data_IF_720486261686
#
_entry.id   IF_720486261686
#
_cell.length_a   1.000
_cell.length_b   1.000
_cell.length_c   1.000
_cell.angle_alpha   90.00
_cell.angle_beta   90.00
_cell.angle_gamma   90.00
#
_symmetry.space_group_name_H-M   'P 1'
#
loop_
_entity.id
_entity.type
_entity.pdbx_description
1 polymer ?
#
# COMPACT_ATOMS: atom_id res chain seq x y z
N UNK A 1 -28.57 10.24 0.77
CA UNK A 1 -27.41 9.41 0.50
C UNK A 1 -27.91 8.23 -0.41
N UNK A 2 -27.62 7.86 -1.16
CA UNK A 2 -28.93 6.65 -1.51
C UNK A 2 -27.38 5.44 -1.64
N UNK A 3 -28.20 4.44 -0.86
CA UNK A 3 -27.36 3.23 -0.08
C UNK A 3 -27.44 2.74 -1.57
N UNK A 4 -26.25 2.16 -2.48
CA UNK A 4 -26.29 1.38 -3.62
C UNK A 4 -26.88 -0.34 -3.39
N UNK A 5 -28.45 -0.92 -3.23
CA UNK A 5 -28.86 -2.21 -2.87
C UNK A 5 -27.76 -3.10 -3.44
N UNK A 6 -27.51 -3.77 -2.66
CA UNK A 6 -26.60 -5.44 -2.38
C UNK A 6 -26.43 -6.09 -3.92
N UNK A 7 -27.41 -6.17 -4.70
CA UNK A 7 -27.26 -6.77 -5.99
C UNK A 7 -26.97 -6.07 -6.88
N UNK A 8 -26.93 -4.64 -6.78
CA UNK A 8 -26.70 -3.81 -7.71
C UNK A 8 -25.17 -3.36 -7.75
N UNK A 9 -24.37 -3.94 -6.44
CA UNK A 9 -23.10 -3.58 -6.02
C UNK A 9 -22.17 -4.97 -6.48
N UNK A 10 -22.97 -6.37 -6.53
CA UNK A 10 -22.49 -7.46 -7.23
C UNK A 10 -22.77 -7.34 -8.56
N UNK A 11 -23.49 -7.24 -9.31
CA UNK A 11 -23.41 -6.91 -10.72
C UNK A 11 -22.16 -5.71 -11.04
N UNK A 12 -21.87 -4.42 -10.81
CA UNK A 12 -20.79 -3.41 -10.56
C UNK A 12 -19.53 -4.91 -10.47
N UNK A 13 -19.41 -5.20 -9.81
CA UNK A 13 -18.18 -6.11 -9.55
C UNK A 13 -17.94 -6.91 -10.50
N UNK A 14 -18.75 -7.49 -10.93
CA UNK A 14 -19.20 -8.42 -11.87
C UNK A 14 -18.51 -7.93 -13.05
N UNK A 15 -19.42 -6.62 -13.36
CA UNK A 15 -18.86 -5.96 -14.74
C UNK A 15 -17.33 -5.18 -14.53
N UNK A 16 -16.80 -5.14 -13.71
CA UNK A 16 -15.43 -4.24 -13.29
C UNK A 16 -14.54 -5.84 -13.40
N UNK A 17 -14.80 -6.84 -13.01
CA UNK A 17 -13.87 -7.84 -13.00
C UNK A 17 -13.76 -8.07 -14.62
N UNK A 18 -14.43 -7.95 -15.28
CA UNK A 18 -14.46 -8.19 -17.05
C UNK A 18 -13.77 -7.47 -17.41
N UNK A 19 -13.10 -5.81 -16.87
CA UNK A 19 -12.60 -4.69 -17.50
C UNK A 19 -11.18 -5.08 -17.69
N UNK A 20 -10.70 -4.73 -19.49
CA UNK A 20 -9.59 -5.31 -19.71
C UNK A 20 -8.15 -4.41 -18.90
N UNK A 21 -7.53 -5.43 -18.79
CA UNK A 21 -6.42 -4.98 -17.84
C UNK A 21 -5.02 -4.75 -19.16
N UNK A 22 -4.13 -4.09 -18.74
CA UNK A 22 -2.89 -4.51 -19.71
C UNK A 22 -1.84 -3.85 -18.88
N UNK A 23 -1.33 -4.74 -18.57
CA UNK A 23 0.49 -5.00 -17.94
C UNK A 23 1.60 -4.21 -18.76
N UNK A 24 2.21 -3.10 -17.98
CA UNK A 24 3.43 -2.63 -18.95
C UNK A 24 4.50 -3.02 -17.53
N UNK A 25 5.67 -3.15 -18.51
CA UNK A 25 6.72 -3.69 -18.41
C UNK A 25 8.28 -4.12 -18.78
N UNK A 26 9.08 -4.07 -18.86
CA UNK A 26 10.42 -4.60 -19.24
C UNK A 26 10.55 -5.81 -19.48
N UNK A 27 9.85 -6.51 -18.66
CA UNK A 27 9.56 -8.52 -19.00
C UNK A 27 8.78 -8.18 -20.40
N UNK A 28 9.09 -9.73 -20.69
CA UNK A 28 7.79 -10.23 -21.90
C UNK A 28 6.84 -11.14 -21.70
N UNK A 29 6.51 -10.76 -20.09
CA UNK A 29 5.27 -11.25 -19.86
C UNK A 29 4.38 -10.49 -19.23
N UNK A 30 4.60 -9.05 -19.72
CA UNK A 30 3.69 -7.97 -20.35
C UNK A 30 3.09 -8.17 -21.32
N UNK A 31 1.90 -6.95 -21.20
CA UNK A 31 0.95 -7.28 -22.85
C UNK A 31 1.73 -5.94 -23.99
N UNK A 32 2.91 -4.85 -22.55
CA UNK A 32 3.24 -3.78 -23.57
C UNK A 32 4.57 -3.76 -22.47
N UNK A 33 5.18 -4.22 -23.85
CA UNK A 33 6.65 -4.63 -23.32
C UNK A 33 7.99 -3.36 -23.51
N UNK A 34 8.39 -2.51 -22.84
CA UNK A 34 9.28 -1.57 -23.43
C UNK A 34 10.30 -2.01 -22.63
N UNK A 35 11.94 -2.02 -23.75
CA UNK A 35 12.64 -2.77 -23.54
C UNK A 35 13.53 -1.61 -22.86
N UNK A 36 13.83 -1.17 -22.07
CA UNK A 36 14.29 -0.33 -21.23
C UNK A 36 15.00 -0.68 -20.09
N UNK A 37 16.26 -0.69 -19.63
CA UNK A 37 16.87 -1.33 -18.35
C UNK A 37 16.25 -0.33 -17.06
N UNK A 38 15.53 0.77 -17.02
CA UNK A 38 15.18 1.71 -16.10
C UNK A 38 13.40 1.56 -15.45
N UNK A 39 13.32 0.79 -16.64
CA UNK A 39 11.41 0.01 -16.25
C UNK A 39 11.38 -0.88 -15.71
N UNK A 40 11.09 -1.25 -14.04
CA UNK A 40 10.99 -2.38 -13.80
C UNK A 40 9.93 -3.37 -14.53
N UNK A 41 10.51 -4.93 -14.43
CA UNK A 41 10.15 -6.20 -14.53
C UNK A 41 8.06 -6.18 -15.30
N UNK A 42 7.97 -5.62 -14.07
CA UNK A 42 6.03 -5.18 -13.99
C UNK A 42 6.35 -4.01 -13.64
N UNK A 43 5.96 -2.76 -14.25
CA UNK A 43 6.36 -1.60 -13.93
C UNK A 43 4.81 -0.55 -13.85
N UNK A 44 3.93 -1.15 -14.35
CA UNK A 44 2.20 -0.37 -14.22
C UNK A 44 1.25 -1.32 -14.97
N UNK A 45 0.21 -1.17 -14.62
CA UNK A 45 -1.05 -1.29 -15.18
C UNK A 45 -1.91 -0.53 -15.56
N UNK A 46 -3.00 -0.85 -16.80
CA UNK A 46 -3.81 0.20 -17.10
C UNK A 46 -5.14 -0.73 -16.87
N UNK A 47 -6.12 0.00 -16.29
CA UNK A 47 -7.21 -0.48 -16.45
C UNK A 47 -8.40 0.36 -17.41
N UNK A 48 -8.82 -0.82 -18.27
CA UNK A 48 -10.03 -0.03 -19.15
C UNK A 48 -11.20 0.39 -17.88
N UNK A 49 -11.77 1.35 -18.22
CA UNK A 49 -12.85 1.92 -17.30
C UNK A 49 -14.55 2.18 -18.09
N UNK A 50 -13.86 2.80 -19.12
CA UNK A 50 -14.40 2.82 -20.51
C UNK A 50 -13.63 3.12 -21.78
N UNK A 51 -14.20 3.45 -22.87
CA UNK A 51 -13.79 3.98 -24.53
C UNK A 51 -12.60 5.00 -24.20
N UNK A 52 -12.69 5.73 -23.62
CA UNK A 52 -12.06 6.78 -23.54
C UNK A 52 -11.11 6.84 -21.70
N UNK A 53 -11.96 6.03 -20.92
CA UNK A 53 -11.07 6.47 -19.43
C UNK A 53 -10.01 5.38 -19.20
N UNK A 54 -9.40 5.40 -18.60
CA UNK A 54 -8.43 4.12 -18.20
C UNK A 54 -8.21 5.00 -16.83
N UNK A 55 -8.16 3.58 -15.74
CA UNK A 55 -7.10 4.07 -14.51
C UNK A 55 -5.50 3.28 -14.66
N UNK A 56 -4.59 4.38 -14.39
CA UNK A 56 -3.10 3.74 -14.99
C UNK A 56 -2.46 4.10 -12.86
N UNK A 57 -2.23 2.35 -12.76
CA UNK A 57 -1.36 2.37 -11.41
C UNK A 57 0.11 2.03 -12.10
N UNK A 58 0.72 2.25 -10.82
CA UNK A 58 1.97 2.47 -10.38
C UNK A 58 2.59 0.97 -9.74
N UNK A 59 2.91 -0.25 -10.03
CA UNK A 59 3.16 -1.49 -9.55
C UNK A 59 4.43 -1.16 -8.66
N UNK A 60 4.82 0.03 -7.71
CA UNK A 60 5.83 0.01 -7.36
C UNK A 60 6.89 -0.12 -8.02
N UNK A 61 7.01 0.81 -9.03
CA UNK A 61 8.19 0.64 -9.76
C UNK A 61 9.51 1.81 -9.46
N UNK A 62 10.65 1.35 -9.79
CA UNK A 62 11.77 1.61 -9.34
C UNK A 62 12.08 3.14 -9.18
N UNK A 63 11.31 3.54 -10.53
CA UNK A 63 11.96 4.95 -11.03
C UNK A 63 10.15 5.99 -11.17
N UNK A 64 9.23 5.04 -10.65
CA UNK A 64 8.23 5.55 -10.78
C UNK A 64 7.23 6.13 -11.64
N UNK A 65 6.14 6.06 -12.05
CA UNK A 65 5.04 6.36 -12.73
C UNK A 65 4.72 7.66 -12.34
N UNK A 66 4.65 8.29 -13.73
CA UNK A 66 4.44 10.37 -13.67
C UNK A 66 3.26 10.59 -14.50
N UNK A 67 2.25 10.91 -15.05
CA UNK A 67 1.65 11.53 -15.67
C UNK A 67 1.22 13.38 -15.72
N UNK A 68 1.54 13.26 -17.08
CA UNK A 68 1.25 14.95 -17.35
C UNK A 68 2.64 15.56 -16.05
N UNK A 69 3.86 15.09 -15.48
CA UNK A 69 4.78 15.88 -14.61
C UNK A 69 4.85 15.46 -13.55
N UNK A 70 3.74 14.70 -12.96
CA UNK A 70 3.08 14.68 -11.81
C UNK A 70 3.55 13.17 -11.70
N UNK A 71 4.30 12.77 -10.37
CA UNK A 71 4.25 11.55 -9.77
C UNK A 71 3.20 10.85 -8.93
N UNK A 72 2.99 9.57 -9.43
CA UNK A 72 1.44 8.65 -8.78
C UNK A 72 1.52 7.70 -9.11
N UNK A 73 0.62 7.20 -7.85
CA UNK A 73 0.19 5.38 -7.58
C UNK A 73 -0.72 4.97 -8.04
N UNK A 74 -2.22 5.74 -8.19
CA UNK A 74 -2.92 5.50 -9.20
C UNK A 74 -3.88 6.60 -9.80
N UNK A 75 -4.27 7.10 -10.93
CA UNK A 75 -4.91 8.64 -11.44
C UNK A 75 -5.68 7.66 -12.64
N UNK A 76 -6.95 8.44 -12.69
CA UNK A 76 -7.62 8.14 -13.90
C UNK A 76 -7.17 9.09 -14.88
N UNK A 77 -7.28 8.34 -16.16
CA UNK A 77 -6.13 8.82 -17.78
C UNK A 77 -6.86 8.86 -18.66
N UNK A 78 -6.81 9.68 -19.44
CA UNK A 78 -7.45 9.81 -20.72
C UNK A 78 -6.39 9.33 -21.88
N UNK A 79 -6.95 9.33 -23.40
CA UNK A 79 -5.85 8.57 -24.38
C UNK A 79 -5.15 9.36 -24.68
N UNK A 80 -5.47 11.06 -24.53
CA UNK A 80 -4.22 12.04 -24.81
C UNK A 80 -3.03 12.32 -23.40
N UNK A 81 -3.62 11.60 -22.46
CA UNK A 81 -2.71 11.89 -21.36
C UNK A 81 -1.43 11.30 -22.01
N UNK A 82 -0.21 11.94 -21.80
CA UNK A 82 1.46 11.71 -21.61
C UNK A 82 1.74 11.26 -20.04
N UNK A 83 1.69 9.92 -21.03
CA UNK A 83 2.61 8.95 -19.23
C UNK A 83 4.03 9.11 -19.00
N UNK A 84 4.47 9.34 -18.30
CA UNK A 84 6.41 8.91 -17.84
C UNK A 84 6.50 7.82 -17.21
N UNK A 85 6.90 6.44 -17.67
CA UNK A 85 7.65 5.43 -17.13
C UNK A 85 8.89 5.43 -17.12
N UNK A 86 9.80 5.67 -15.54
CA UNK A 86 11.08 6.13 -15.68
C UNK A 86 11.05 7.52 -16.70
N UNK A 87 11.94 6.90 -17.88
CA UNK A 87 12.71 8.15 -18.69
C UNK A 87 12.06 7.68 -20.19
N UNK A 88 11.17 6.89 -19.77
CA UNK A 88 10.27 7.00 -21.31
C UNK A 88 8.90 7.77 -21.42
N UNK A 89 8.28 8.54 -22.18
CA UNK A 89 7.48 9.11 -22.37
C UNK A 89 6.71 8.86 -23.32
N UNK A 90 5.35 8.24 -23.07
CA UNK A 90 4.39 7.61 -24.33
C UNK A 90 2.78 8.45 -23.93
N UNK A 91 2.18 8.63 -24.76
CA UNK A 91 1.03 8.36 -24.63
C UNK A 91 0.15 7.51 -24.55
N UNK A 92 -1.38 7.72 -23.61
CA UNK A 92 -2.01 6.18 -23.38
C UNK A 92 -2.40 5.60 -24.50
N UNK A 93 -2.97 6.75 -25.61
CA UNK A 93 -3.38 5.67 -27.01
C UNK A 93 -1.59 5.00 -27.24
N UNK A 94 -0.81 5.47 -27.49
CA UNK A 94 0.43 4.85 -27.63
C UNK A 94 0.64 3.22 -27.66
N UNK A 95 0.46 2.96 -25.80
CA UNK A 95 0.73 1.82 -25.27
C UNK A 95 -0.44 0.90 -25.19
N UNK A 96 -1.65 1.40 -25.75
CA UNK A 96 -2.77 0.29 -26.50
C UNK A 96 -2.29 -0.08 -27.32
N UNK A 97 -1.95 0.74 -28.48
CA UNK A 97 -1.46 0.58 -29.63
C UNK A 97 -0.39 -0.41 -29.50
N UNK A 98 0.74 -0.29 -28.57
CA UNK A 98 1.33 -1.24 -28.45
C UNK A 98 0.91 -2.46 -27.84
N UNK A 99 -0.26 -2.56 -27.12
CA UNK A 99 -0.71 -3.77 -26.35
C UNK A 99 -1.37 -4.35 -27.35
N UNK A 100 -1.93 -4.00 -28.69
CA UNK A 100 -2.51 -4.75 -29.38
C UNK A 100 -1.76 -4.60 -30.72
N UNK A 101 -0.84 -4.31 -30.88
CA UNK A 101 0.30 -4.88 -31.92
C UNK A 101 1.41 -5.93 -31.57
N UNK A 102 0.94 -6.37 -30.45
CA UNK A 102 1.63 -7.52 -30.20
C UNK A 102 0.93 -8.85 -30.36
N UNK A 103 1.20 -9.39 -30.83
CA UNK A 103 0.67 -10.93 -30.99
C UNK A 103 -0.03 -11.32 -29.54
N UNK A 104 -1.03 -11.90 -29.30
CA UNK A 104 -1.00 -11.95 -28.26
C UNK A 104 -0.32 -13.88 -28.19
N UNK A 105 0.08 -14.07 -27.13
CA UNK A 105 0.15 -15.23 -26.15
C UNK A 105 -1.07 -16.13 -26.33
N UNK A 106 -1.42 -16.91 -27.06
CA UNK A 106 -2.31 -17.83 -27.35
C UNK A 106 -2.92 -17.91 -25.58
N UNK A 107 -4.19 -17.73 -25.32
CA UNK A 107 -5.10 -17.91 -24.55
C UNK A 107 -5.56 -19.56 -24.79
N UNK A 108 -4.76 -20.51 -24.63
CA UNK A 108 -5.25 -21.73 -24.72
C UNK A 108 -4.92 -22.61 -23.59
N UNK A 109 -6.52 -22.98 -22.55
CA UNK A 109 -6.10 -23.78 -21.57
C UNK A 109 -4.89 -25.29 -21.20
N UNK A 110 -4.93 -25.60 -20.24
CA UNK A 110 -3.76 -26.52 -20.25
C UNK A 110 -3.11 -27.98 -21.07
N UNK A 111 -2.32 -28.35 -21.69
CA UNK A 111 -1.22 -29.70 -20.96
C UNK A 111 -0.26 -29.63 -21.48
N UNK A 112 0.69 -30.92 -21.65
CA UNK A 112 1.83 -30.81 -20.43
C UNK A 112 3.13 -31.05 -21.18
N UNK A 113 3.89 -30.72 -20.43
CA UNK A 113 5.51 -31.07 -20.64
C UNK A 113 6.13 -31.70 -21.91
N UNK A 114 7.33 -30.68 -22.34
CA UNK A 114 9.18 -31.30 -22.19
C UNK A 114 9.94 -30.49 -21.84
N UNK A 115 10.62 -29.94 -20.51
CA UNK A 115 12.26 -30.75 -20.81
C UNK A 115 13.23 -30.70 -21.94
N UNK A 116 14.03 -29.51 -21.65
CA UNK A 116 15.42 -30.10 -20.88
C UNK A 116 16.18 -28.59 -21.13
N UNK A 117 16.26 -27.59 -20.16
CA UNK A 117 17.62 -27.28 -20.33
C UNK A 117 18.25 -26.62 -18.84
N UNK A 118 18.48 -27.38 -17.91
CA UNK A 118 19.11 -27.31 -16.63
C UNK A 118 20.54 -26.39 -16.41
N UNK A 119 20.29 -25.65 -15.54
CA UNK A 119 21.57 -25.48 -14.81
C UNK A 119 21.37 -24.11 -13.91
N UNK A 120 21.77 -24.05 -12.56
CA UNK A 120 21.95 -25.48 -11.60
C UNK A 120 21.11 -25.08 -10.75
N UNK A 121 20.81 -26.57 -10.20
CA UNK A 121 20.08 -26.86 -9.20
C UNK A 121 20.67 -26.29 -7.85
N UNK A 122 19.88 -25.60 -7.13
CA UNK A 122 19.35 -25.36 -5.66
C UNK A 122 17.78 -26.06 -5.05
N UNK A 123 17.89 -27.26 -5.06
CA UNK A 123 17.00 -27.96 -4.14
C UNK A 123 17.07 -27.58 -3.00
N UNK A 124 16.68 -26.62 -2.14
CA UNK A 124 16.43 -27.03 -0.57
C UNK A 124 15.87 -24.82 -0.75
N UNK A 125 14.88 -24.71 0.04
CA UNK A 125 13.60 -25.37 0.21
C UNK A 125 12.37 -24.18 0.08
N UNK A 126 11.19 -24.93 -0.97
CA UNK A 126 10.05 -23.59 -1.17
C UNK A 126 9.12 -23.69 0.76
N UNK A 127 9.68 -24.12 0.95
CA UNK A 127 8.74 -24.35 2.63
C UNK A 127 9.75 -23.14 3.43
N UNK A 128 8.35 -22.11 3.96
CA UNK A 128 8.38 -21.14 4.00
C UNK A 128 7.36 -20.87 5.72
N UNK A 129 7.10 -22.24 6.11
CA UNK A 129 6.37 -22.17 7.12
C UNK A 129 6.54 -21.47 8.27
N UNK A 130 8.05 -21.52 8.58
CA UNK A 130 8.02 -20.43 9.91
C UNK A 130 7.95 -19.20 9.14
N UNK A 131 8.50 -18.57 8.09
CA UNK A 131 8.47 -17.22 8.01
C UNK A 131 7.28 -16.57 7.65
N UNK A 132 6.29 -17.45 7.03
CA UNK A 132 4.33 -17.10 6.71
C UNK A 132 4.09 -17.45 8.23
N UNK A 133 3.98 -18.22 9.41
CA UNK A 133 3.52 -17.79 10.58
C UNK A 133 4.23 -16.71 11.35
N UNK A 134 5.55 -16.15 11.11
CA UNK A 134 5.46 -14.72 11.46
C UNK A 134 4.87 -13.67 11.29
N UNK A 135 4.34 -13.75 9.91
CA UNK A 135 3.21 -12.81 9.17
C UNK A 135 1.94 -12.37 10.13
N UNK A 136 1.35 -13.86 10.84
CA UNK A 136 -0.03 -13.83 11.92
C UNK A 136 0.50 -12.43 12.92
N UNK A 137 1.75 -12.52 13.22
CA UNK A 137 2.04 -11.10 14.33
C UNK A 137 1.75 -9.79 13.31
N UNK A 138 2.02 -10.06 12.05
CA UNK A 138 2.37 -8.59 11.37
C UNK A 138 0.79 -8.22 10.98
N UNK A 139 0.15 -9.20 10.34
CA UNK A 139 -1.43 -9.17 10.41
C UNK A 139 -1.97 -8.77 11.56
N UNK A 140 -1.66 -8.72 13.07
CA UNK A 140 -2.18 -9.08 14.07
C UNK A 140 -1.99 -7.67 14.62
N UNK A 141 -0.86 -6.72 14.60
CA UNK A 141 -0.45 -6.04 15.15
C UNK A 141 -0.79 -4.47 14.66
N UNK A 142 -0.82 -4.56 13.51
CA UNK A 142 -1.23 -3.57 12.31
C UNK A 142 -2.77 -2.81 13.27
N UNK A 143 -3.81 -3.32 12.98
CA UNK A 143 -4.84 -2.69 13.58
C UNK A 143 -5.20 -2.27 14.75
N UNK A 144 -3.56 -2.77 15.54
CA UNK A 144 -3.81 -2.34 17.02
C UNK A 144 -2.97 -0.86 17.08
N UNK A 145 -2.06 -1.27 16.61
CA UNK A 145 -0.82 -0.24 15.75
C UNK A 145 -1.81 1.13 15.46
N UNK A 146 -2.78 1.05 14.56
CA UNK A 146 -3.79 2.02 13.68
C UNK A 146 -4.27 2.87 15.00
N UNK A 147 -5.31 1.79 15.53
CA UNK A 147 -5.89 2.08 16.64
C UNK A 147 -5.22 3.20 18.00
N UNK A 148 -4.02 2.61 18.46
CA UNK A 148 -3.31 3.22 19.25
C UNK A 148 -2.78 4.34 19.01
N UNK A 149 -2.27 4.83 17.32
CA UNK A 149 -2.10 5.53 17.57
C UNK A 149 -3.03 7.24 17.30
N UNK A 150 -4.85 6.38 16.77
CA UNK A 150 -5.83 7.20 17.07
C UNK A 150 -6.06 7.66 18.01
N UNK A 151 -6.25 6.56 19.18
CA UNK A 151 -6.34 6.78 20.73
C UNK A 151 -5.32 7.73 21.28
N UNK A 152 -4.09 7.64 21.03
CA UNK A 152 -3.04 8.45 21.66
C UNK A 152 -3.41 10.21 21.02
N UNK A 153 -3.38 10.09 20.07
CA UNK A 153 -3.90 11.52 19.33
C UNK A 153 -5.58 11.95 20.27
N UNK A 154 -6.27 11.23 20.21
CA UNK A 154 -7.29 11.76 20.80
C UNK A 154 -7.36 11.89 22.74
N UNK A 155 -6.56 11.29 23.45
CA UNK A 155 -6.31 11.68 24.84
C UNK A 155 -5.37 13.27 24.84
N UNK A 156 -4.31 13.58 23.64
CA UNK A 156 -3.59 14.29 23.59
C UNK A 156 -4.56 15.63 23.98
N UNK A 157 -5.47 15.13 22.44
CA UNK A 157 -6.60 16.47 22.24
C UNK A 157 -7.79 16.98 23.72
N UNK A 158 -8.06 15.52 24.19
CA UNK A 158 -9.06 15.63 25.61
C UNK A 158 -8.34 15.79 26.37
N UNK A 159 -6.96 15.44 26.79
CA UNK A 159 -5.73 15.97 28.17
C UNK A 159 -6.02 17.98 27.57
N UNK A 160 -5.41 18.46 26.62
CA UNK A 160 -5.29 19.67 26.32
C UNK A 160 -6.58 20.39 27.00
N UNK A 161 -7.90 19.78 26.09
CA UNK A 161 -8.66 20.71 26.99
C UNK A 161 -8.95 20.66 28.12
N UNK A 162 -9.11 19.38 28.90
CA UNK A 162 -9.46 19.62 30.05
C UNK A 162 -8.47 19.93 31.17
N UNK A 163 -6.72 20.11 30.71
CA UNK A 163 -6.12 20.96 31.03
C UNK A 163 -6.49 22.52 30.99
N UNK A 164 -6.64 22.66 30.50
CA UNK A 164 -6.72 24.25 29.89
C UNK A 164 -8.04 24.62 30.66
N UNK A 165 -9.08 24.10 30.50
CA UNK A 165 -10.39 24.10 31.60
C UNK A 165 -9.96 24.81 32.49
N UNK A 166 -8.97 23.42 33.44
CA UNK A 166 -8.80 23.42 35.43
C UNK A 166 -8.09 24.74 35.05
N UNK A 167 -6.69 24.96 34.69
CA UNK A 167 -5.64 26.40 33.99
C UNK A 167 -7.07 27.27 35.23
N UNK A 168 -7.93 27.32 33.57
CA UNK A 168 -8.72 28.47 33.11
C UNK A 168 -9.71 28.81 34.69
N UNK A 169 -10.30 27.87 35.58
CA UNK A 169 -11.03 28.18 36.56
C UNK A 169 -10.40 28.29 37.71
N UNK A 170 -8.93 28.08 38.03
CA UNK A 170 -8.67 28.05 39.05
C UNK A 170 -7.77 29.42 39.39
N UNK A 171 -7.50 29.97 37.88
CA UNK A 171 -7.14 31.38 37.67
C UNK A 171 -7.79 32.37 38.25
N UNK A 172 -9.19 32.35 37.90
CA UNK A 172 -10.73 33.19 38.40
C UNK A 172 -10.90 33.22 39.74
N UNK A 173 -10.75 32.04 40.20
CA UNK A 173 -10.91 32.01 41.71
C UNK A 173 -9.90 33.13 42.69
N UNK A 174 -8.71 33.15 42.08
CA UNK A 174 -7.60 33.82 42.86
C UNK A 174 -7.63 35.22 43.05
N UNK A 175 -8.29 35.81 42.64
CA UNK A 175 -8.37 37.21 42.45
C UNK A 175 -8.03 38.11 44.12
N UNK A 176 -8.35 37.21 45.10
CA UNK A 176 -8.16 38.01 46.39
C UNK A 176 -6.96 37.83 47.19
N UNK A 177 -6.18 38.90 47.23
CA UNK A 177 -5.10 38.90 47.78
C UNK A 177 -3.77 38.15 48.01
N UNK A 178 -2.66 38.64 47.75
CA UNK A 178 -0.99 38.86 47.98
C UNK A 178 -0.67 37.56 48.05
N UNK A 179 -0.15 38.17 46.79
CA UNK A 179 1.70 37.70 47.03
C UNK A 179 1.96 36.04 47.23
N UNK A 180 2.29 35.77 45.46
CA UNK A 180 3.14 35.21 45.43
C UNK A 180 3.39 33.27 45.84
N UNK A 181 2.87 32.23 45.43
CA UNK A 181 3.59 31.30 45.39
C UNK A 181 3.37 30.03 44.19
N UNK A 182 3.90 30.72 43.20
CA UNK A 182 3.55 29.77 41.23
C UNK A 182 5.04 29.86 41.07
N UNK A 183 6.16 30.23 41.74
CA UNK A 183 7.14 30.63 40.86
C UNK A 183 8.37 29.30 40.68
N UNK A 184 7.87 27.83 41.66
CA UNK A 184 8.51 26.35 42.02
C UNK A 184 8.01 25.46 41.45
N UNK A 185 6.67 25.44 40.36
CA UNK A 185 6.63 24.39 39.53
C UNK A 185 7.13 23.76 38.66
N UNK A 186 7.39 24.68 37.75
CA UNK A 186 8.81 24.61 36.67
C UNK A 186 9.98 24.30 36.36
N UNK A 187 10.47 23.55 37.40
CA UNK A 187 11.64 23.11 37.42
C UNK A 187 12.21 21.70 36.77
N UNK A 188 11.39 20.74 37.33
CA UNK A 188 11.89 19.38 37.35
C UNK A 188 11.02 18.13 36.47
N UNK A 189 10.24 18.09 36.18
CA UNK A 189 9.32 17.57 35.34
C UNK A 189 8.60 17.84 33.98
N UNK A 190 9.08 19.15 33.63
CA UNK A 190 8.34 19.83 32.04
C UNK A 190 9.49 19.34 31.08
N UNK A 191 10.70 18.93 31.46
CA UNK A 191 11.21 18.62 30.16
C UNK A 191 11.40 16.98 29.69
N UNK A 192 11.33 16.18 30.75
CA UNK A 192 11.22 14.75 30.72
C UNK A 192 9.67 14.26 29.80
N UNK A 193 8.94 15.11 30.28
CA UNK A 193 7.63 15.11 29.53
C UNK A 193 7.75 15.48 27.83
N UNK A 194 8.34 16.44 28.17
CA UNK A 194 8.36 16.96 26.54
C UNK A 194 8.96 16.45 25.40
N UNK A 195 10.30 16.14 26.11
CA UNK A 195 11.30 15.20 24.73
C UNK A 195 10.07 14.06 24.21
N UNK A 196 9.71 13.31 24.49
CA UNK A 196 8.30 12.33 24.03
C UNK A 196 7.76 12.69 23.37
N UNK A 197 6.77 13.78 23.98
CA UNK A 197 5.70 14.05 23.10
C UNK A 197 6.15 15.04 22.27
N UNK A 198 7.66 15.96 21.86
CA UNK A 198 7.87 16.50 20.83
C UNK A 198 8.25 15.95 19.55
N UNK A 199 8.75 14.59 19.68
CA UNK A 199 8.78 13.78 18.60
C UNK A 199 7.77 13.25 17.98
N UNK A 200 5.97 12.88 19.00
CA UNK A 200 5.25 12.60 18.68
C UNK A 200 4.37 13.63 17.80
N UNK A 201 4.70 15.26 17.93
CA UNK A 201 3.64 16.45 17.43
C UNK A 201 4.38 16.84 16.12
N UNK A 202 5.42 16.07 15.42
CA UNK A 202 6.19 16.32 14.23
C UNK A 202 5.06 16.13 13.13
N UNK A 203 4.74 15.27 13.02
CA UNK A 203 3.46 14.26 12.22
C UNK A 203 2.14 14.13 12.82
N UNK A 204 1.54 14.85 11.45
CA UNK A 204 0.15 14.66 11.95
C UNK A 204 -0.26 13.15 12.13
N UNK A 205 -1.12 12.79 12.37
CA UNK A 205 -1.75 11.81 12.85
C UNK A 205 -2.05 10.79 11.31
N UNK A 206 -2.46 11.46 10.30
CA UNK A 206 -3.20 11.21 8.84
C UNK A 206 -1.16 10.55 8.63
N UNK A 207 -0.40 11.37 8.50
CA UNK A 207 1.24 11.01 7.76
C UNK A 207 1.98 9.91 8.68
N UNK A 208 0.69 9.91 10.17
CA UNK A 208 1.47 8.64 10.81
C UNK A 208 0.84 7.35 10.48
N UNK A 209 -0.34 7.40 9.99
CA UNK A 209 -1.62 6.18 9.79
C UNK A 209 -0.95 5.89 8.22
N UNK A 210 -0.47 6.67 7.32
CA UNK A 210 -0.01 6.67 5.79
C UNK A 210 1.33 5.97 6.15
N UNK A 211 2.65 6.16 6.86
CA UNK A 211 3.78 5.18 7.19
C UNK A 211 3.62 3.81 7.86
N UNK A 212 2.31 4.28 9.04
CA UNK A 212 2.15 2.34 9.44
C UNK A 212 1.71 1.26 8.26
N UNK A 213 0.79 2.05 7.37
CA UNK A 213 -0.33 1.57 6.19
C UNK A 213 0.86 1.31 5.20
N UNK A 214 1.74 2.35 4.63
CA UNK A 214 3.11 2.23 4.05
C UNK A 214 4.16 0.57 4.93
N UNK A 215 4.38 0.89 5.82
CA UNK A 215 4.93 -0.36 6.45
C UNK A 215 4.44 -1.74 6.50
N UNK A 216 3.32 -1.71 6.53
CA UNK A 216 2.52 -2.86 6.56
C UNK A 216 2.57 -3.64 4.82
N UNK A 217 1.81 -2.64 4.04
CA UNK A 217 2.05 -3.08 2.86
C UNK A 217 3.50 -3.78 2.36
N UNK A 218 4.80 -3.00 2.88
CA UNK A 218 5.96 -3.41 2.77
C UNK A 218 6.29 -5.16 3.49
N UNK A 219 5.70 -5.04 4.50
CA UNK A 219 6.29 -6.52 5.45
C UNK A 219 5.11 -7.44 4.95
N UNK A 220 3.76 -7.65 5.00
CA UNK A 220 2.30 -8.40 4.64
C UNK A 220 2.99 -8.56 3.22
N UNK A 221 3.56 -9.62 3.00
CA UNK A 221 4.17 -10.36 1.44
C UNK A 221 4.55 -11.82 1.26
N UNK A 222 4.49 -12.31 0.42
CA UNK A 222 4.62 -13.39 -0.05
C UNK A 222 6.47 -13.40 0.73
N UNK A 223 7.16 -14.34 1.79
CA UNK A 223 8.25 -14.84 2.28
C UNK A 223 9.35 -15.19 1.64
N UNK A 224 8.96 -15.47 0.24
CA UNK A 224 9.83 -15.97 -0.89
C UNK A 224 10.72 -14.67 -1.51
N UNK A 225 11.73 -14.42 -0.93
CA UNK A 225 12.59 -12.65 -1.53
C UNK A 225 12.46 -12.92 -2.99
N UNK A 226 11.82 -13.74 -3.44
CA UNK A 226 12.46 -13.45 -4.96
C UNK A 226 11.03 -13.41 -5.70
N UNK A 227 9.95 -13.67 -4.63
CA UNK A 227 8.47 -13.20 -5.15
C UNK A 227 7.96 -12.32 -4.52
N UNK A 228 7.76 -11.87 -3.15
CA UNK A 228 7.29 -10.67 -2.60
C UNK A 228 5.64 -9.98 -3.00
N UNK A 229 5.26 -11.10 -3.56
CA UNK A 229 3.85 -10.90 -4.10
C UNK A 229 2.71 -9.96 -2.66
N UNK A 230 2.32 -8.89 -3.27
CA UNK A 230 1.46 -8.57 -2.18
C UNK A 230 0.44 -8.91 -1.88
N UNK A 231 0.01 -9.33 -0.45
CA UNK A 231 -1.12 -10.00 0.29
C UNK A 231 -2.70 -9.01 0.00
N UNK A 232 -2.33 -7.70 0.48
CA UNK A 232 -2.84 -6.23 0.27
C UNK A 232 -4.16 -7.00 1.29
N UNK A 233 -5.43 -6.98 0.94
CA UNK A 233 -6.01 -7.20 2.50
C UNK A 233 -7.11 -8.07 2.74
N UNK A 234 -6.05 -9.30 2.35
CA UNK A 234 -6.66 -11.27 2.05
C UNK A 234 -5.73 -11.09 3.78
N UNK A 235 -7.42 -11.65 4.93
CA UNK A 235 -7.05 -12.31 5.62
C UNK A 235 -5.89 -13.19 5.66
N UNK A 236 -5.56 -13.39 7.11
CA UNK A 236 -3.71 -14.34 7.29
C UNK A 236 -4.92 -15.70 7.26
N UNK A 237 -5.68 -16.14 7.91
CA UNK A 237 -6.65 -17.47 8.24
C UNK A 237 -6.74 -17.77 7.00
N UNK A 238 -7.17 -16.95 5.54
CA UNK A 238 -7.57 -17.09 4.60
C UNK A 238 -6.23 -18.02 3.62
N UNK A 239 -4.97 -16.83 3.82
CA UNK A 239 -4.05 -17.52 3.51
C UNK A 239 -3.25 -18.51 3.41
N UNK A 240 -3.78 -18.67 5.21
CA UNK A 240 -3.25 -20.02 5.61
C UNK A 240 -3.69 -21.11 5.52
N UNK A 241 -4.79 -21.01 4.75
CA UNK A 241 -6.04 -22.26 4.81
C UNK A 241 -5.59 -22.54 2.83
N UNK A 242 -5.07 -21.60 1.94
CA UNK A 242 -4.24 -21.81 0.47
C UNK A 242 -3.24 -23.06 1.08
N UNK A 243 -2.40 -22.57 1.72
CA UNK A 243 -1.05 -23.58 1.96
C UNK A 243 0.16 -23.08 1.24
N UNK A 244 0.12 -22.12 -0.05
CA UNK A 244 0.41 -22.34 -1.07
C UNK A 244 0.17 -20.58 -1.43
N UNK A 245 1.64 -20.41 -2.41
CA UNK A 245 1.70 -19.01 -3.14
C UNK A 245 0.87 -19.29 -4.19
N UNK A 246 0.05 -17.99 -4.93
CA UNK A 246 -0.57 -18.48 -5.90
C UNK A 246 0.69 -18.63 -7.47
N UNK A 247 2.05 -17.61 -6.90
CA UNK A 247 2.36 -16.80 -7.73
C UNK A 247 3.89 -17.68 -8.05
N UNK A 248 4.65 -17.86 -6.78
CA UNK A 248 6.16 -18.85 -6.95
C UNK A 248 5.96 -19.67 -6.16
N UNK A 249 4.38 -20.89 -5.74
CA UNK A 249 4.31 -22.64 -5.00
C UNK A 249 5.18 -22.44 -4.18
N UNK A 250 5.72 -21.35 -3.46
CA UNK A 250 6.48 -21.20 -1.80
C UNK A 250 5.40 -21.82 -1.15
N UNK A 251 5.33 -23.00 -0.07
CA UNK A 251 4.67 -23.37 0.48
C UNK A 251 4.80 -23.08 2.18
N UNK A 252 3.83 -22.69 2.91
CA UNK A 252 3.39 -21.96 4.12
C UNK A 252 2.72 -22.58 5.13
N UNK A 253 1.70 -23.70 4.77
CA UNK A 253 1.54 -24.68 5.75
C UNK A 253 1.31 -25.86 4.62
N UNK A 254 2.21 -26.94 5.46
CA UNK A 254 2.28 -28.17 5.08
C UNK A 254 0.78 -29.20 5.52
#
# INVERSE_FOLDING_TARGET
MSSIPDSQLEHLIEEWSHLPIYHIGRKPDNQVVIANGKISGQHARLIQCSADSLILEDLDSKNGTFVNGNRITRKIVGLTDTVQLADCSYTIGELLELASSQPQPVSAQPSPVVSDLQLPATKSTLDYTQQFAALEQVYDQYPKLRRDCRNREKMIRTGSVILSSVISVSAILSTGGTALPLLHIMSGAGLSVLVPTLCSTLLSTDEKIELIDKEYRERYRCPNPECRDPFGTREWEFLARQKTCRRCQAVWVN
#
